data_IF_899365120802
#
_entry.id   IF_899365120802
#
_cell.length_a   1.000
_cell.length_b   1.000
_cell.length_c   1.000
_cell.angle_alpha   90.00
_cell.angle_beta   90.00
_cell.angle_gamma   90.00
#
_symmetry.space_group_name_H-M   'P 1'
#
loop_
_entity.id
_entity.type
_entity.pdbx_description
1 polymer ?
#
# COMPACT_ATOMS: atom_id res chain seq x y z
N UNK A 1 13.10 -1.57 16.56
CA UNK A 1 12.02 -0.80 16.62
C UNK A 1 12.69 0.23 15.59
N UNK A 2 14.01 0.52 15.67
CA UNK A 2 14.75 1.15 14.41
C UNK A 2 14.57 1.10 12.93
N UNK A 3 14.94 -0.66 12.81
CA UNK A 3 14.94 -1.12 11.40
C UNK A 3 13.73 -0.77 10.32
N UNK A 4 12.70 -0.88 11.14
CA UNK A 4 11.61 -1.09 10.45
C UNK A 4 11.25 0.48 9.39
N UNK A 5 11.66 2.00 10.58
CA UNK A 5 11.68 2.76 9.85
C UNK A 5 13.39 2.90 9.01
N UNK A 6 14.34 3.05 9.75
CA UNK A 6 15.70 3.27 8.86
C UNK A 6 15.87 2.01 7.77
N UNK A 7 15.79 2.98 6.43
CA UNK A 7 15.44 1.98 4.98
C UNK A 7 17.35 1.12 5.01
N UNK A 8 16.67 0.05 5.44
CA UNK A 8 18.27 -1.23 5.04
C UNK A 8 18.13 -1.93 3.60
N UNK A 9 19.11 -1.59 3.27
CA UNK A 9 19.84 -2.57 2.40
C UNK A 9 20.72 -3.78 2.23
N UNK A 10 19.50 -5.14 1.84
CA UNK A 10 20.18 -6.34 2.38
C UNK A 10 20.39 -6.81 1.19
N UNK A 11 22.11 -7.63 1.02
CA UNK A 11 22.55 -8.38 0.21
C UNK A 11 23.51 -9.54 0.71
N UNK A 12 23.10 -10.35 0.00
CA UNK A 12 23.91 -12.14 0.08
C UNK A 12 22.95 -12.69 1.05
N UNK A 13 21.72 -12.44 0.81
CA UNK A 13 20.26 -13.24 1.45
C UNK A 13 19.92 -14.29 0.86
N UNK A 14 19.52 -15.14 1.43
CA UNK A 14 18.23 -16.52 0.61
C UNK A 14 17.58 -16.16 0.82
N UNK A 15 16.64 -16.93 0.13
CA UNK A 15 15.08 -16.64 0.56
C UNK A 15 14.63 -18.31 0.36
N UNK A 16 14.00 -18.71 1.42
CA UNK A 16 13.28 -19.87 1.78
C UNK A 16 12.10 -19.45 0.46
N UNK A 17 11.32 -21.17 0.37
CA UNK A 17 9.98 -21.52 -0.17
C UNK A 17 9.33 -20.56 0.12
N UNK A 18 9.24 -20.52 1.98
CA UNK A 18 8.05 -19.69 2.37
C UNK A 18 8.20 -18.03 2.28
N UNK A 19 9.31 -17.73 1.33
CA UNK A 19 9.69 -16.27 1.47
C UNK A 19 10.54 -15.92 2.30
N UNK A 20 10.81 -16.38 3.45
CA UNK A 20 11.71 -16.00 4.78
C UNK A 20 13.15 -15.14 3.89
N UNK A 21 13.60 -14.43 4.44
CA UNK A 21 15.67 -14.39 4.11
C UNK A 21 15.88 -15.21 5.51
N UNK A 22 16.85 -15.40 4.89
CA UNK A 22 18.30 -15.80 5.67
C UNK A 22 19.24 -15.53 5.86
N UNK A 23 19.67 -15.25 7.47
CA UNK A 23 20.92 -14.94 7.71
C UNK A 23 22.32 -15.38 7.87
N UNK A 24 22.74 -15.83 6.18
CA UNK A 24 23.92 -16.98 5.87
C UNK A 24 24.90 -15.95 6.70
N UNK A 25 26.25 -16.55 6.68
CA UNK A 25 27.47 -15.95 7.05
C UNK A 25 27.78 -14.47 6.01
N UNK A 26 27.19 -14.89 4.79
CA UNK A 26 27.55 -13.64 3.70
C UNK A 26 26.44 -12.58 3.53
N UNK A 27 26.12 -12.89 4.53
CA UNK A 27 24.67 -11.43 4.32
C UNK A 27 25.32 -10.31 5.50
N UNK A 28 24.79 -9.59 4.34
CA UNK A 28 25.06 -7.61 4.70
C UNK A 28 23.93 -7.00 4.84
N UNK A 29 23.82 -6.42 6.14
CA UNK A 29 22.83 -5.79 5.94
C UNK A 29 23.01 -4.04 6.40
N UNK A 30 22.91 -3.17 5.32
CA UNK A 30 23.22 -1.98 6.05
C UNK A 30 22.53 -0.60 5.92
N UNK A 31 22.54 0.15 6.56
CA UNK A 31 21.63 1.43 6.68
C UNK A 31 21.41 2.12 5.62
N UNK A 32 20.23 2.08 4.82
CA UNK A 32 20.27 3.13 3.58
C UNK A 32 19.57 4.40 3.75
N UNK A 33 19.66 5.42 3.68
CA UNK A 33 18.30 6.38 3.94
C UNK A 33 17.48 6.11 2.31
N UNK A 34 16.46 6.04 2.68
CA UNK A 34 15.26 5.89 2.31
C UNK A 34 15.08 6.92 1.07
N UNK A 35 14.14 6.93 -0.18
CA UNK A 35 13.49 7.94 -0.72
C UNK A 35 12.24 8.66 -0.41
N UNK A 36 11.97 9.62 -0.27
CA UNK A 36 10.50 10.41 -0.35
C UNK A 36 9.62 9.87 -1.44
N UNK A 37 8.29 9.59 -0.83
CA UNK A 37 7.48 9.05 -2.60
C UNK A 37 7.33 10.08 -3.59
N UNK A 38 7.70 11.27 -3.61
CA UNK A 38 7.93 12.41 -3.78
C UNK A 38 8.88 12.90 -4.29
N UNK A 39 10.33 12.11 -4.44
CA UNK A 39 11.71 11.97 -5.02
C UNK A 39 11.70 10.88 -5.78
N UNK A 40 12.38 11.02 -7.36
CA UNK A 40 12.93 10.22 -8.26
C UNK A 40 13.79 8.88 -6.92
N UNK A 41 13.76 7.73 -7.74
CA UNK A 41 12.60 7.44 -8.77
C UNK A 41 11.45 6.80 -8.56
N UNK A 42 10.95 7.34 -6.91
CA UNK A 42 9.47 6.45 -6.87
C UNK A 42 8.72 7.56 -7.46
N UNK A 43 8.78 8.81 -7.40
CA UNK A 43 7.62 9.34 -7.71
C UNK A 43 7.34 9.22 -8.85
N UNK A 44 7.99 9.04 -9.94
CA UNK A 44 7.67 8.13 -11.04
C UNK A 44 6.80 6.92 -11.25
N UNK A 45 6.31 6.42 -10.02
CA UNK A 45 5.24 5.07 -9.87
C UNK A 45 3.91 5.88 -9.89
N UNK A 46 3.74 7.41 -8.86
CA UNK A 46 2.64 7.91 -9.28
C UNK A 46 2.06 8.37 -10.25
N UNK A 47 3.01 8.83 -11.40
CA UNK A 47 3.29 9.88 -12.85
C UNK A 47 2.73 8.09 -13.58
N UNK A 48 2.69 6.72 -13.56
CA UNK A 48 1.73 6.14 -14.37
C UNK A 48 0.71 6.09 -14.11
N UNK A 49 -0.36 6.30 -15.33
CA UNK A 49 -2.30 6.04 -15.09
C UNK A 49 -2.66 5.21 -14.44
N UNK A 50 -3.67 5.60 -13.59
CA UNK A 50 -4.13 4.59 -12.88
C UNK A 50 -4.72 3.14 -13.54
N UNK A 51 -5.43 3.38 -15.50
CA UNK A 51 -5.60 2.18 -15.39
C UNK A 51 -4.63 1.70 -16.18
N UNK A 52 -3.70 1.89 -16.45
CA UNK A 52 -2.33 0.86 -16.80
C UNK A 52 -1.63 0.24 -15.66
N UNK A 53 -1.60 0.96 -14.05
CA UNK A 53 -1.49 0.39 -13.17
C UNK A 53 -2.05 -0.82 -12.96
N UNK A 54 -3.67 -0.51 -12.98
CA UNK A 54 -4.68 -1.56 -13.10
C UNK A 54 -4.51 -2.36 -13.96
N UNK A 55 -4.26 -2.30 -14.97
CA UNK A 55 -4.41 -3.48 -16.00
C UNK A 55 -3.16 -4.32 -16.31
N UNK A 56 -1.77 -3.60 -15.37
CA UNK A 56 -0.77 -4.59 -15.10
C UNK A 56 -1.38 -5.56 -13.95
N UNK A 57 -1.85 -5.26 -12.73
CA UNK A 57 -1.95 -5.73 -11.73
C UNK A 57 -3.18 -6.66 -11.81
N UNK A 58 -4.34 -6.51 -12.89
CA UNK A 58 -5.11 -7.60 -13.06
C UNK A 58 -3.87 -8.79 -14.01
N UNK A 59 -2.74 -8.21 -14.91
CA UNK A 59 -2.34 -9.76 -15.17
C UNK A 59 -2.04 -10.24 -14.39
N UNK A 60 -0.84 -9.51 -13.29
CA UNK A 60 0.12 -10.67 -12.45
C UNK A 60 -0.74 -11.68 -11.33
N UNK A 61 -2.29 -11.41 -11.31
CA UNK A 61 -3.04 -12.39 -10.66
C UNK A 61 -3.23 -13.44 -11.55
N UNK A 62 -3.08 -13.39 -12.68
CA UNK A 62 -2.93 -14.47 -13.99
C UNK A 62 -2.15 -15.33 -13.30
N UNK A 63 -2.36 -16.85 -13.74
CA UNK A 63 -2.44 -18.14 -13.71
C UNK A 63 -0.62 -18.12 -14.17
N UNK A 64 -0.51 -17.47 -15.51
CA UNK A 64 0.37 -16.94 -15.87
C UNK A 64 1.45 -16.41 -15.41
N UNK A 65 1.01 -15.28 -14.28
CA UNK A 65 2.01 -14.57 -13.98
C UNK A 65 3.27 -14.86 -13.71
N UNK A 66 4.31 -14.07 -14.36
CA UNK A 66 5.71 -14.21 -13.70
C UNK A 66 5.66 -14.39 -12.29
N UNK A 67 6.52 -15.36 -11.42
CA UNK A 67 6.58 -14.80 -9.80
C UNK A 67 7.61 -14.07 -9.07
N UNK A 68 8.53 -13.35 -10.58
CA UNK A 68 9.27 -12.43 -10.32
C UNK A 68 8.88 -11.16 -10.18
N UNK A 69 7.68 -11.37 -10.80
CA UNK A 69 7.08 -9.33 -10.17
C UNK A 69 6.68 -9.32 -9.51
N UNK A 70 7.49 -9.02 -8.35
CA UNK A 70 7.37 -8.25 -7.24
C UNK A 70 6.71 -7.10 -7.09
N UNK A 71 5.95 -7.08 -6.70
CA UNK A 71 4.91 -5.70 -6.36
C UNK A 71 3.97 -5.36 -7.98
N UNK A 72 3.72 -5.92 -8.77
CA UNK A 72 3.11 -5.62 -10.19
C UNK A 72 1.44 -5.40 -9.99
N UNK A 73 0.90 -5.81 -8.74
CA UNK A 73 -0.61 -5.91 -8.19
C UNK A 73 -0.42 -4.57 -7.45
N UNK A 74 0.42 -4.10 -7.02
CA UNK A 74 0.04 -2.52 -6.65
C UNK A 74 -0.44 -1.72 -7.22
N UNK A 75 -1.17 -0.41 -6.67
CA UNK A 75 -1.43 0.34 -7.12
C UNK A 75 -0.70 1.97 -6.30
N UNK A 76 -0.34 2.56 -7.41
CA UNK A 76 0.34 3.81 -6.48
C UNK A 76 -0.68 5.09 -7.02
N UNK A 77 -1.50 5.23 -5.88
CA UNK A 77 -2.74 6.84 -6.83
C UNK A 77 -2.71 7.88 -5.72
N UNK A 78 -3.11 9.58 -6.32
CA UNK A 78 -3.17 10.41 -5.37
C UNK A 78 -4.89 10.17 -5.17
N UNK A 79 -5.38 10.18 -4.33
CA UNK A 79 -6.81 10.35 -3.83
C UNK A 79 -6.91 11.47 -3.12
N UNK A 80 -8.68 11.81 -2.48
CA UNK A 80 -9.54 12.42 -2.01
C UNK A 80 -10.32 11.67 -1.43
N UNK A 81 -10.38 11.75 0.04
CA UNK A 81 -11.03 10.60 0.74
C UNK A 81 -12.48 11.17 0.80
N UNK A 82 -13.41 10.54 0.71
CA UNK A 82 -14.80 10.78 0.77
C UNK A 82 -15.86 10.50 1.76
N UNK A 83 -15.01 9.45 2.58
CA UNK A 83 -15.86 8.66 3.57
C UNK A 83 -16.43 7.26 3.54
N UNK A 84 -16.75 6.85 4.72
CA UNK A 84 -17.28 5.32 4.49
C UNK A 84 -18.56 5.41 4.10
N UNK A 85 -19.34 3.89 3.50
CA UNK A 85 -20.32 3.59 3.14
C UNK A 85 -19.92 2.31 3.66
N UNK A 86 -21.53 1.77 4.07
CA UNK A 86 -21.64 0.46 4.33
C UNK A 86 -22.03 -0.46 2.95
N UNK A 87 -21.18 -1.47 2.85
CA UNK A 87 -22.03 -2.71 1.52
C UNK A 87 -21.90 -4.05 2.09
N UNK A 88 -22.57 -4.70 1.43
CA UNK A 88 -22.51 -6.32 1.87
C UNK A 88 -21.03 -6.90 2.37
N UNK A 89 -20.68 -7.40 3.21
CA UNK A 89 -19.05 -7.68 4.08
C UNK A 89 -18.19 -6.14 4.62
N UNK A 90 -19.11 -5.40 4.84
CA UNK A 90 -19.02 -4.40 5.88
C UNK A 90 -18.92 -3.15 5.53
N UNK A 91 -17.39 -2.14 6.03
CA UNK A 91 -17.69 -0.75 5.77
C UNK A 91 -16.46 -0.55 4.93
N UNK A 92 -16.22 0.55 4.29
CA UNK A 92 -15.50 0.38 2.71
C UNK A 92 -14.95 2.03 2.80
N UNK A 93 -13.92 2.44 2.33
CA UNK A 93 -13.63 3.89 2.79
C UNK A 93 -13.81 3.75 1.34
N UNK A 94 -14.58 5.15 1.11
CA UNK A 94 -14.75 5.43 -0.60
C UNK A 94 -13.91 6.75 -0.85
N UNK A 95 -12.59 6.95 -1.99
CA UNK A 95 -12.48 7.77 -2.51
C UNK A 95 -12.51 8.10 -3.53
N UNK A 96 -11.73 8.94 -4.32
CA UNK A 96 -11.82 9.56 -5.49
C UNK A 96 -10.19 9.79 -5.95
N UNK A 97 -10.44 9.08 -6.85
CA UNK A 97 -8.95 8.94 -7.76
C UNK A 97 -9.27 9.63 -8.44
N UNK A 98 -7.71 10.15 -9.44
CA UNK A 98 -7.45 10.94 -10.57
C UNK A 98 -8.82 10.83 -11.95
N UNK A 99 -9.29 11.96 -12.11
CA UNK A 99 -10.37 11.55 -13.32
C UNK A 99 -11.55 11.25 -12.56
N UNK A 100 -11.83 11.63 -11.26
CA UNK A 100 -13.21 11.00 -10.42
C UNK A 100 -13.58 9.99 -10.41
N UNK A 101 -12.84 9.03 -10.90
CA UNK A 101 -12.98 7.08 -10.58
C UNK A 101 -12.60 6.94 -9.09
N UNK A 102 -13.85 6.30 -8.73
CA UNK A 102 -14.41 6.30 -7.50
C UNK A 102 -13.46 4.64 -7.06
N UNK A 103 -12.81 5.03 -6.01
CA UNK A 103 -11.78 3.83 -5.48
C UNK A 103 -12.39 3.61 -3.71
N UNK A 104 -12.47 2.46 -3.71
CA UNK A 104 -12.87 1.38 -2.79
C UNK A 104 -12.13 0.80 -1.90
N UNK A 105 -11.31 1.85 -0.83
CA UNK A 105 -10.27 1.09 -0.04
C UNK A 105 -10.79 0.26 1.33
N UNK A 106 -10.18 -0.68 1.15
CA UNK A 106 -10.64 -1.78 2.54
C UNK A 106 -9.77 -2.07 3.27
N UNK A 107 -8.86 -2.74 4.47
CA UNK A 107 -8.62 -3.02 5.35
C UNK A 107 -7.77 -3.98 4.79
N UNK A 108 -6.20 -4.23 4.97
CA UNK A 108 -5.13 -5.64 4.57
C UNK A 108 -5.46 -6.83 5.23
N UNK A 109 -5.47 -6.75 6.15
CA UNK A 109 -6.02 -7.61 7.37
C UNK A 109 -7.16 -7.02 8.57
N UNK A 110 -8.05 -8.29 8.97
CA UNK A 110 -9.41 -8.41 10.00
C UNK A 110 -9.08 -8.08 11.46
N UNK A 111 -7.66 -8.83 11.55
CA UNK A 111 -7.35 -9.04 13.05
C UNK A 111 -6.94 -8.54 13.91
N UNK A 112 -7.68 -8.26 15.08
CA UNK A 112 -8.42 -7.09 15.78
C UNK A 112 -6.52 -6.52 16.65
N UNK A 113 -5.96 -7.37 16.42
CA UNK A 113 -4.29 -6.77 17.39
C UNK A 113 -3.89 -6.15 15.76
N UNK A 114 -4.20 -5.85 14.43
CA UNK A 114 -3.24 -5.07 13.97
C UNK A 114 -4.23 -3.54 13.80
N UNK A 115 -3.36 -2.57 13.03
CA UNK A 115 -3.89 -1.31 12.92
C UNK A 115 -4.87 -1.19 12.29
N UNK A 116 -5.14 -2.19 10.70
CA UNK A 116 -5.64 -2.04 9.35
C UNK A 116 -6.90 -1.33 9.69
N UNK A 117 -7.51 -2.08 10.51
CA UNK A 117 -9.37 -1.22 10.76
C UNK A 117 -9.27 0.24 11.63
N UNK A 118 -8.30 -0.07 12.21
CA UNK A 118 -8.90 1.53 13.31
C UNK A 118 -8.36 2.63 12.31
N UNK A 119 -7.08 2.38 11.91
CA UNK A 119 -6.45 3.27 11.01
C UNK A 119 -7.80 3.54 9.83
N UNK A 120 -8.32 2.62 9.20
CA UNK A 120 -9.52 3.01 8.04
C UNK A 120 -10.31 3.57 8.85
N UNK A 121 -11.05 3.55 9.87
CA UNK A 121 -11.75 4.33 10.25
C UNK A 121 -11.63 5.62 10.67
N UNK A 122 -10.11 6.15 11.18
CA UNK A 122 -10.23 7.11 11.34
C UNK A 122 -9.84 7.94 10.09
N UNK A 123 -9.47 7.53 8.79
CA UNK A 123 -9.22 7.77 7.88
C UNK A 123 -10.67 8.19 7.32
N UNK A 124 -11.56 7.15 7.56
CA UNK A 124 -12.79 7.46 6.88
C UNK A 124 -13.61 8.76 7.82
N UNK A 125 -12.97 9.14 8.86
CA UNK A 125 -13.66 10.53 9.12
C UNK A 125 -13.37 11.33 9.06
N UNK A 126 -12.02 11.51 7.64
CA UNK A 126 -11.69 12.84 7.82
C UNK A 126 -11.86 13.14 5.89
N UNK A 127 -13.32 13.22 5.50
CA UNK A 127 -13.57 13.47 4.10
C UNK A 127 -13.05 15.05 3.98
N UNK A 128 -12.56 15.03 2.24
CA UNK A 128 -12.13 16.23 1.49
C UNK A 128 -10.06 15.78 2.02
N UNK A 129 -9.92 14.89 2.58
CA UNK A 129 -8.39 14.65 2.88
C UNK A 129 -7.40 14.05 1.41
N UNK A 130 -6.40 14.75 1.15
CA UNK A 130 -5.61 14.42 0.07
C UNK A 130 -4.74 13.56 0.47
N UNK A 131 -4.72 12.33 -0.25
CA UNK A 131 -3.53 11.50 0.05
C UNK A 131 -3.12 11.00 -1.08
N UNK A 132 -1.49 10.50 -1.03
CA UNK A 132 -0.73 9.88 -1.58
C UNK A 132 -0.85 7.93 -0.92
N UNK A 133 -1.41 7.33 -1.79
CA UNK A 133 -2.10 5.84 -1.37
C UNK A 133 -0.80 4.83 -2.01
N UNK A 134 -0.48 3.70 -1.55
CA UNK A 134 -0.24 2.55 -2.01
C UNK A 134 -1.39 1.05 -1.39
N UNK A 135 -2.12 0.53 -2.67
CA UNK A 135 -2.71 -0.78 -2.48
C UNK A 135 -2.80 -1.51 -3.15
N UNK A 136 -3.13 -2.72 -2.80
CA UNK A 136 -3.34 -3.81 -3.56
C UNK A 136 -4.75 -4.14 -4.08
N UNK A 137 -5.06 -4.21 -5.63
CA UNK A 137 -6.05 -4.83 -6.12
C UNK A 137 -6.25 -5.80 -5.90
N UNK A 138 -7.86 -6.20 -5.61
CA UNK A 138 -8.69 -7.39 -5.20
C UNK A 138 -9.50 -7.10 -6.07
N UNK A 139 -8.93 -8.37 -7.35
CA UNK A 139 -9.91 -8.61 -8.65
C UNK A 139 -11.39 -9.05 -8.02
N UNK A 140 -12.71 -8.42 -8.54
CA UNK A 140 -13.51 -8.82 -7.95
C UNK A 140 -15.26 -7.93 -8.63
N UNK A 141 -16.10 -8.62 -8.67
CA UNK A 141 -17.07 -7.54 -9.70
C UNK A 141 -17.23 -6.54 -8.79
N UNK A 142 -17.25 -5.91 -8.05
CA UNK A 142 -16.73 -5.01 -7.22
C UNK A 142 -15.31 -4.90 -7.12
N UNK A 143 -14.16 -4.04 -7.87
CA UNK A 143 -13.17 -4.38 -7.42
C UNK A 143 -12.58 -3.27 -6.12
N UNK A 144 -11.61 -3.78 -5.66
CA UNK A 144 -11.32 -2.95 -3.83
C UNK A 144 -9.68 -2.96 -3.99
N UNK A 145 -9.51 -1.95 -3.76
CA UNK A 145 -8.05 -1.69 -2.95
C UNK A 145 -7.59 -1.74 -1.63
N UNK A 146 -6.86 -3.21 -1.10
CA UNK A 146 -6.85 -2.89 0.02
C UNK A 146 -5.72 -2.21 0.48
N UNK A 147 -5.86 -0.94 1.26
CA UNK A 147 -4.92 0.07 1.57
C UNK A 147 -3.73 -0.71 2.64
N UNK A 148 -2.16 -0.53 1.52
CA UNK A 148 -0.91 -0.84 2.74
C UNK A 148 -0.41 0.23 3.31
N UNK A 149 -0.15 1.66 2.43
CA UNK A 149 0.14 2.91 2.96
C UNK A 149 -0.13 3.60 2.52
N UNK A 150 0.09 5.21 2.82
CA UNK A 150 -0.40 6.31 2.55
C UNK A 150 0.66 7.73 3.28
N UNK A 151 0.04 8.63 2.70
CA UNK A 151 1.10 9.85 3.08
C UNK A 151 0.33 10.25 4.26
N UNK A 152 1.54 10.77 5.09
CA UNK A 152 0.48 11.28 6.61
C UNK A 152 -0.56 12.27 6.07
N UNK A 153 -1.41 12.28 6.21
CA UNK A 153 -2.65 13.69 6.40
C UNK A 153 -2.52 14.88 6.60
N UNK A 154 -1.47 14.94 7.70
CA UNK A 154 -0.92 16.47 7.36
C UNK A 154 0.51 16.75 6.60
N UNK A 155 0.91 15.70 5.91
CA UNK A 155 2.12 15.96 4.72
C UNK A 155 4.01 15.25 5.99
N UNK A 156 3.60 15.01 6.64
CA UNK A 156 4.86 14.65 7.63
C UNK A 156 4.96 13.13 7.65
N UNK A 157 5.57 12.85 6.37
CA UNK A 157 5.93 11.59 6.08
C UNK A 157 4.81 10.19 5.26
N UNK A 158 5.40 9.10 5.50
CA UNK A 158 4.33 7.76 5.25
C UNK A 158 3.91 7.10 6.18
N UNK A 159 2.85 6.55 6.68
CA UNK A 159 2.21 5.79 7.17
C UNK A 159 2.40 4.02 6.51
N UNK A 160 2.66 3.01 7.28
CA UNK A 160 2.22 2.16 7.02
C UNK A 160 0.84 1.51 8.05
N UNK A 161 0.30 1.27 6.92
CA UNK A 161 -1.22 0.72 7.96
C UNK A 161 -1.09 -0.34 8.56
N UNK A 162 -0.41 -1.66 8.40
CA UNK A 162 -0.30 -2.54 9.20
C UNK A 162 0.35 -2.76 10.54
N UNK A 163 1.26 -1.53 10.32
CA UNK A 163 3.04 -1.31 11.59
C UNK A 163 2.48 -0.11 12.52
N UNK A 164 1.95 0.95 11.67
CA UNK A 164 1.55 1.93 12.42
C UNK A 164 -0.11 2.44 13.18
N UNK A 165 0.18 3.23 14.16
CA UNK A 165 -1.18 3.79 14.52
C UNK A 165 -1.72 5.13 14.17
N UNK A 166 -2.13 5.08 13.72
CA UNK A 166 -2.99 6.55 13.43
C UNK A 166 -3.55 7.01 14.70
N UNK A 167 -3.76 8.48 15.20
CA UNK A 167 -3.92 9.32 16.50
C UNK A 167 -4.81 10.56 15.74
N UNK A 168 -5.72 10.96 15.90
CA UNK A 168 -6.71 12.01 16.09
C UNK A 168 -5.78 13.00 16.66
#
# INVERSE_FOLDING_TARGET
>A
RELGRAGLAVSGATVSPDGRLGAGKSVKAVTARGAAWTEPPLAALWETPPAEQAARALRSTSRYADPDGTGSDLLFLDVELLGAVREPGGTCLLALGEGGVPVRLTAADDDPALAHRDNLALLAAAPGTRLRIIGRLIPAAHPRLTLLACSHPTGEGTIDLGLDRLRR
#
